data_IF_902929024133
#
_entry.id   IF_902929024133
#
_cell.length_a   1.000
_cell.length_b   1.000
_cell.length_c   1.000
_cell.angle_alpha   90.00
_cell.angle_beta   90.00
_cell.angle_gamma   90.00
#
_symmetry.space_group_name_H-M   'P 1'
#
loop_
_entity.id
_entity.type
_entity.pdbx_description
1 polymer ?
#
# COMPACT_ATOMS: atom_id res chain seq x y z
N UNK A 1 -67.45 10.70 -14.99
CA UNK A 1 -66.05 10.44 -14.88
C UNK A 1 -65.85 11.79 -13.81
N UNK A 2 -65.60 11.55 -12.52
CA UNK A 2 -65.58 12.63 -11.40
C UNK A 2 -64.24 13.47 -12.11
N UNK A 3 -64.54 14.76 -11.99
CA UNK A 3 -63.63 16.16 -12.48
C UNK A 3 -63.46 16.39 -11.09
N UNK A 4 -61.72 15.44 -10.96
CA UNK A 4 -60.92 16.07 -9.92
C UNK A 4 -60.37 17.36 -10.18
N UNK A 5 -60.60 18.20 -9.29
CA UNK A 5 -60.62 19.71 -9.57
C UNK A 5 -58.97 20.19 -9.98
N UNK A 6 -58.40 20.76 -11.26
CA UNK A 6 -57.27 20.86 -11.55
C UNK A 6 -56.33 21.45 -10.68
N UNK A 7 -57.01 22.54 -9.95
CA UNK A 7 -56.23 23.33 -8.55
C UNK A 7 -55.54 22.38 -7.15
N UNK A 8 -56.43 21.46 -7.04
CA UNK A 8 -55.69 20.73 -6.40
C UNK A 8 -54.65 20.32 -6.70
N UNK A 9 -54.58 19.10 -8.02
CA UNK A 9 -53.62 18.77 -8.66
C UNK A 9 -52.33 19.46 -9.17
N UNK A 10 -52.83 21.25 -8.97
CA UNK A 10 -51.64 22.40 -9.10
C UNK A 10 -51.16 22.61 -7.69
N UNK A 11 -51.57 22.66 -6.76
CA UNK A 11 -51.62 22.67 -5.20
C UNK A 11 -50.59 21.94 -4.69
N UNK A 12 -50.34 20.68 -5.37
CA UNK A 12 -49.81 19.18 -4.75
C UNK A 12 -48.43 19.23 -5.75
N UNK A 13 -48.25 19.74 -7.02
CA UNK A 13 -47.29 20.05 -7.85
C UNK A 13 -46.35 21.03 -6.86
N UNK A 14 -46.67 22.17 -6.58
CA UNK A 14 -45.91 23.06 -5.90
C UNK A 14 -45.46 22.86 -4.52
N UNK A 15 -46.58 22.66 -3.53
CA UNK A 15 -46.00 21.74 -2.48
C UNK A 15 -44.88 20.29 -2.89
N UNK A 16 -44.72 20.04 -3.30
CA UNK A 16 -43.83 18.56 -4.14
C UNK A 16 -42.38 19.49 -4.62
N UNK A 17 -42.68 20.43 -5.21
CA UNK A 17 -41.40 21.40 -5.77
C UNK A 17 -40.50 21.99 -4.74
N UNK A 18 -41.49 22.04 -3.68
CA UNK A 18 -41.15 23.30 -2.11
C UNK A 18 -40.29 22.14 -1.27
N UNK A 19 -40.37 21.01 -1.16
CA UNK A 19 -40.31 20.05 -0.35
C UNK A 19 -38.69 19.69 -1.31
N UNK A 20 -38.68 19.44 -2.33
CA UNK A 20 -37.42 18.51 -3.34
C UNK A 20 -36.37 19.61 -3.25
N UNK A 21 -36.96 21.29 -3.10
CA UNK A 21 -35.91 21.92 -3.02
C UNK A 21 -35.52 22.42 -1.34
N UNK A 22 -36.45 22.02 -0.84
CA UNK A 22 -35.62 22.23 0.62
C UNK A 22 -34.70 21.07 1.14
N UNK A 23 -35.26 20.29 0.20
CA UNK A 23 -34.05 18.74 0.83
C UNK A 23 -32.66 19.04 -0.29
N UNK A 24 -32.68 19.68 -1.80
CA UNK A 24 -32.29 20.03 -2.29
C UNK A 24 -31.03 21.44 -1.12
N UNK A 25 -31.28 22.06 -0.94
CA UNK A 25 -31.17 22.87 -0.09
C UNK A 25 -30.12 22.73 1.68
N UNK A 26 -30.79 21.54 1.70
CA UNK A 26 -30.28 20.79 3.32
C UNK A 26 -29.00 19.87 2.36
N UNK A 27 -29.06 19.08 1.49
CA UNK A 27 -28.31 18.58 0.70
C UNK A 27 -26.46 19.66 1.00
N UNK A 28 -26.85 20.42 0.25
CA UNK A 28 -25.71 21.57 -0.17
C UNK A 28 -24.92 22.03 1.15
N UNK A 29 -26.13 22.23 2.08
CA UNK A 29 -25.35 22.81 3.65
C UNK A 29 -24.99 21.67 4.49
N UNK A 30 -25.61 20.54 4.38
CA UNK A 30 -24.96 19.80 5.40
C UNK A 30 -23.57 19.01 4.48
N UNK A 31 -23.83 18.75 3.36
CA UNK A 31 -22.45 18.54 2.70
C UNK A 31 -21.22 19.32 3.24
N UNK A 32 -21.62 20.47 2.63
CA UNK A 32 -20.23 21.53 2.99
C UNK A 32 -20.28 21.83 4.11
N UNK A 33 -20.90 21.64 5.35
CA UNK A 33 -20.22 21.04 6.57
C UNK A 33 -19.70 20.16 7.70
N UNK A 34 -19.99 19.29 7.09
CA UNK A 34 -19.51 17.53 6.91
C UNK A 34 -18.25 18.00 6.23
N UNK A 35 -17.80 18.04 5.29
CA UNK A 35 -16.31 18.07 4.78
C UNK A 35 -15.53 19.15 5.10
N UNK A 36 -16.01 20.30 5.65
CA UNK A 36 -14.87 21.48 5.96
C UNK A 36 -14.86 21.09 7.03
N UNK A 37 -15.13 20.04 8.00
CA UNK A 37 -15.12 20.03 9.32
C UNK A 37 -13.96 18.61 9.56
N UNK A 38 -14.60 17.70 8.44
CA UNK A 38 -13.67 16.64 8.73
C UNK A 38 -12.36 16.68 7.74
N UNK A 39 -12.24 17.87 7.05
CA UNK A 39 -11.06 17.95 6.17
C UNK A 39 -10.43 18.67 7.04
N UNK A 40 -10.75 20.01 8.47
CA UNK A 40 -10.33 20.75 8.96
C UNK A 40 -9.76 19.88 10.33
N UNK A 41 -10.22 18.80 10.69
CA UNK A 41 -9.61 17.45 11.50
C UNK A 41 -8.60 16.48 11.18
N UNK A 42 -8.82 16.41 9.98
CA UNK A 42 -7.57 15.42 9.03
C UNK A 42 -6.90 16.53 8.91
N UNK A 43 -6.46 17.44 8.33
CA UNK A 43 -5.53 18.37 8.01
C UNK A 43 -4.78 18.53 9.20
N UNK A 44 -5.34 18.90 10.42
CA UNK A 44 -4.81 19.05 12.03
C UNK A 44 -3.91 17.99 12.58
N UNK A 45 -4.90 16.66 12.26
CA UNK A 45 -4.12 15.66 12.36
C UNK A 45 -3.17 15.36 11.25
N UNK A 46 -2.93 15.66 10.03
CA UNK A 46 -1.84 15.16 9.46
C UNK A 46 -0.72 16.59 9.82
N UNK A 47 -0.88 17.51 10.15
CA UNK A 47 0.17 18.55 10.60
C UNK A 47 0.67 18.26 11.97
N UNK A 48 0.10 17.18 12.91
CA UNK A 48 0.49 16.84 14.46
C UNK A 48 1.00 15.39 14.05
N UNK A 49 0.90 14.69 13.34
CA UNK A 49 1.58 13.65 13.27
C UNK A 49 2.85 13.85 12.06
N UNK A 50 4.40 14.14 12.98
CA UNK A 50 5.20 14.33 12.30
C UNK A 50 5.35 12.62 11.65
N UNK A 51 5.07 13.02 9.98
CA UNK A 51 5.17 12.00 8.84
C UNK A 51 6.22 11.02 8.95
N UNK A 52 6.30 9.36 9.57
CA UNK A 52 7.20 8.81 9.38
C UNK A 52 8.67 8.43 8.53
N UNK A 53 9.36 9.22 8.57
CA UNK A 53 10.85 9.32 7.89
C UNK A 53 11.71 8.15 7.26
N UNK A 54 11.50 7.30 6.44
CA UNK A 54 12.21 6.25 6.36
C UNK A 54 13.79 6.63 6.24
N UNK A 55 14.56 6.04 7.20
CA UNK A 55 15.76 5.90 7.63
C UNK A 55 16.46 4.21 7.32
N UNK A 56 17.47 4.45 6.15
CA UNK A 56 17.99 3.07 6.40
C UNK A 56 18.40 2.11 7.54
N UNK A 57 18.40 0.87 7.11
CA UNK A 57 19.09 0.24 8.34
C UNK A 57 20.69 0.35 8.18
N UNK A 58 21.40 0.32 9.40
CA UNK A 58 22.67 0.15 9.62
C UNK A 58 22.86 -0.82 10.67
N UNK A 59 24.12 -1.12 10.79
CA UNK A 59 24.33 -2.17 11.98
C UNK A 59 23.35 -3.44 12.09
N UNK A 60 23.36 -2.86 13.80
CA UNK A 60 22.16 -4.74 14.01
C UNK A 60 20.99 -4.89 13.57
N UNK A 61 20.53 -3.39 12.85
CA UNK A 61 19.47 -3.76 12.36
C UNK A 61 19.60 -4.59 10.90
N UNK A 62 20.03 -3.82 10.46
CA UNK A 62 20.32 -4.31 8.89
C UNK A 62 20.77 -6.47 8.97
N UNK A 63 21.77 -6.50 10.44
CA UNK A 63 22.02 -7.93 10.34
C UNK A 63 20.63 -8.89 10.91
N UNK A 64 19.74 -8.12 11.54
CA UNK A 64 18.51 -8.71 11.80
C UNK A 64 17.51 -9.38 10.92
N UNK A 65 17.61 -7.92 9.90
CA UNK A 65 16.92 -8.40 8.54
C UNK A 65 17.49 -9.17 7.65
N UNK A 66 18.78 -9.14 7.63
CA UNK A 66 19.27 -10.46 6.91
C UNK A 66 19.30 -11.73 7.52
N UNK A 67 19.27 -12.46 8.60
CA UNK A 67 18.60 -13.38 10.18
C UNK A 67 16.66 -13.34 9.54
N UNK A 68 16.07 -12.95 9.12
CA UNK A 68 14.74 -12.94 8.95
C UNK A 68 14.60 -13.05 7.40
N UNK A 69 15.28 -12.78 6.41
CA UNK A 69 15.47 -13.53 5.17
C UNK A 69 16.13 -14.98 4.68
N UNK A 70 17.07 -14.86 5.88
CA UNK A 70 17.76 -16.20 5.92
C UNK A 70 16.78 -17.45 6.34
N UNK A 71 16.15 -17.09 7.23
CA UNK A 71 14.65 -17.73 7.68
C UNK A 71 14.07 -17.93 7.06
N UNK A 72 13.40 -17.14 6.43
CA UNK A 72 12.05 -17.19 5.18
C UNK A 72 12.71 -18.26 4.53
N UNK A 73 13.83 -18.18 3.65
CA UNK A 73 14.31 -18.94 2.49
C UNK A 73 14.31 -20.01 3.50
N UNK A 74 14.88 -20.79 4.42
CA UNK A 74 15.17 -22.07 4.53
C UNK A 74 13.69 -22.85 5.08
N UNK A 75 12.29 -21.67 5.37
CA UNK A 75 10.80 -21.65 5.60
C UNK A 75 10.31 -21.89 4.15
N UNK A 76 10.91 -21.46 3.53
CA UNK A 76 10.41 -21.73 1.92
C UNK A 76 10.40 -22.52 1.42
N UNK A 77 12.18 -23.48 1.73
CA UNK A 77 12.55 -24.45 1.38
C UNK A 77 13.23 -23.94 -0.04
N UNK A 78 13.90 -23.03 -0.22
CA UNK A 78 14.25 -22.51 -1.11
C UNK A 78 16.20 -22.50 -1.53
N UNK A 79 16.26 -23.04 -2.62
CA UNK A 79 17.71 -23.14 -2.91
C UNK A 79 18.13 -21.64 -2.96
N UNK A 80 18.23 -20.87 -2.24
CA UNK A 80 18.63 -19.47 -2.58
C UNK A 80 19.34 -19.03 -0.63
N UNK A 81 20.16 -17.97 -0.85
CA UNK A 81 21.54 -17.63 0.09
C UNK A 81 21.13 -15.78 -0.04
N UNK A 82 20.78 -15.49 1.51
CA UNK A 82 20.85 -13.86 1.68
C UNK A 82 22.23 -13.10 1.99
N UNK A 83 22.64 -12.24 1.32
CA UNK A 83 24.08 -11.85 2.13
C UNK A 83 23.79 -10.56 2.40
N UNK A 84 24.77 -9.72 3.02
CA UNK A 84 25.05 -8.18 3.47
C UNK A 84 25.56 -7.90 2.32
N UNK A 85 25.57 -6.87 1.60
CA UNK A 85 26.51 -5.88 0.75
C UNK A 85 26.72 -4.54 1.09
N UNK A 86 27.61 -4.19 2.17
CA UNK A 86 27.51 -2.94 2.29
C UNK A 86 26.10 -2.56 3.24
N UNK A 87 25.15 -1.73 3.03
CA UNK A 87 24.00 -1.67 3.62
C UNK A 87 22.83 -2.00 2.72
N UNK A 88 22.72 -3.32 1.73
CA UNK A 88 22.17 -3.69 0.56
C UNK A 88 21.89 -5.23 1.63
N UNK A 89 21.07 -5.80 1.46
CA UNK A 89 20.71 -7.18 1.46
C UNK A 89 20.56 -7.63 -0.25
N UNK A 90 21.87 -8.78 -0.51
CA UNK A 90 21.31 -9.50 -2.15
C UNK A 90 20.95 -10.76 -1.85
N UNK A 91 19.71 -11.00 -2.41
CA UNK A 91 19.66 -12.60 -2.29
C UNK A 91 19.68 -13.16 -3.74
N UNK A 92 20.08 -13.86 -3.84
CA UNK A 92 20.56 -14.88 -4.71
C UNK A 92 19.86 -16.20 -4.88
N UNK A 93 19.58 -17.13 -5.69
CA UNK A 93 19.13 -18.51 -5.71
C UNK A 93 18.91 -18.70 -7.58
N UNK A 94 18.71 -20.40 -7.21
CA UNK A 94 18.60 -21.00 -8.57
C UNK A 94 17.28 -21.00 -8.84
N UNK A 95 16.49 -21.15 -10.03
CA UNK A 95 15.29 -21.78 -10.35
C UNK A 95 15.40 -23.02 -11.10
N UNK A 96 15.11 -23.79 -10.82
CA UNK A 96 15.67 -25.03 -11.18
C UNK A 96 13.84 -25.81 -11.82
N UNK A 97 12.68 -25.21 -11.88
CA UNK A 97 11.73 -25.83 -12.31
C UNK A 97 10.39 -25.16 -11.84
N UNK A 98 9.28 -24.99 -12.00
CA UNK A 98 8.55 -24.61 -11.86
C UNK A 98 7.50 -23.90 -10.41
N UNK A 99 8.28 -25.33 -9.70
CA UNK A 99 7.54 -24.81 -7.92
C UNK A 99 8.54 -23.55 -7.81
N UNK A 100 9.78 -23.86 -7.56
CA UNK A 100 11.65 -22.78 -7.91
C UNK A 100 10.22 -20.95 -8.16
N UNK A 101 9.87 -21.03 -9.29
CA UNK A 101 9.28 -19.77 -9.72
C UNK A 101 8.23 -19.48 -9.26
N UNK A 102 7.49 -20.64 -8.72
CA UNK A 102 6.60 -20.04 -7.45
C UNK A 102 6.74 -19.31 -6.32
N UNK A 103 7.83 -20.19 -5.64
CA UNK A 103 8.41 -19.49 -4.59
C UNK A 103 9.25 -18.21 -4.83
N UNK A 104 10.03 -18.33 -5.85
CA UNK A 104 10.49 -16.86 -6.24
C UNK A 104 9.07 -15.40 -6.33
N UNK A 105 7.73 -16.23 -6.99
CA UNK A 105 6.93 -15.18 -6.90
C UNK A 105 6.31 -14.59 -5.47
N UNK A 106 6.35 -16.08 -4.12
CA UNK A 106 5.75 -15.67 -2.86
C UNK A 106 6.89 -14.72 -2.53
N UNK A 107 8.01 -15.25 -2.59
CA UNK A 107 9.45 -14.01 -2.43
C UNK A 107 9.26 -12.42 -2.47
N UNK A 108 8.89 -12.12 -3.74
CA UNK A 108 8.75 -11.24 -4.18
C UNK A 108 7.68 -10.17 -3.56
N UNK A 109 6.36 -11.23 -3.81
CA UNK A 109 5.41 -10.33 -2.66
C UNK A 109 5.83 -10.43 -1.24
N UNK A 110 6.71 -10.96 -0.64
CA UNK A 110 7.12 -10.49 0.54
C UNK A 110 7.73 -9.23 0.65
N UNK A 111 9.37 -9.25 -0.28
CA UNK A 111 10.07 -8.28 -0.64
C UNK A 111 9.09 -6.65 -0.86
N UNK A 112 7.67 -7.11 -1.63
CA UNK A 112 7.17 -5.65 -2.13
C UNK A 112 6.06 -5.30 -0.67
N UNK A 113 5.75 -6.06 0.51
CA UNK A 113 5.24 -5.78 1.66
C UNK A 113 6.24 -5.31 2.78
N UNK A 114 7.08 -5.67 2.63
CA UNK A 114 8.21 -5.03 3.69
C UNK A 114 8.69 -3.92 4.01
N UNK A 115 9.33 -3.84 4.84
CA UNK A 115 9.89 -2.27 5.09
C UNK A 115 11.51 -2.14 4.35
N UNK A 116 11.52 -2.53 2.99
CA UNK A 116 12.21 -2.09 2.35
C UNK A 116 12.72 -1.94 0.97
N UNK A 117 13.51 -1.33 0.10
CA UNK A 117 13.38 -0.66 -1.14
C UNK A 117 13.85 -1.34 -2.00
N UNK A 118 13.38 -1.93 -3.14
CA UNK A 118 14.12 -2.57 -4.33
C UNK A 118 14.75 -1.85 -5.11
N UNK A 119 16.53 -2.18 -5.29
CA UNK A 119 16.98 -1.56 -5.85
C UNK A 119 17.23 -2.36 -7.22
N UNK A 120 17.16 -3.80 -6.92
CA UNK A 120 17.22 -4.35 -8.35
C UNK A 120 16.94 -5.62 -8.68
N UNK A 121 16.09 -6.22 -9.62
CA UNK A 121 16.07 -7.53 -9.49
C UNK A 121 16.57 -7.79 -10.79
N UNK A 122 16.78 -9.04 -10.63
CA UNK A 122 17.35 -9.93 -11.85
C UNK A 122 16.72 -11.35 -11.91
N UNK A 123 16.14 -11.67 -13.18
CA UNK A 123 15.40 -13.01 -13.17
C UNK A 123 16.16 -13.86 -14.41
N UNK A 124 16.75 -14.67 -14.57
CA UNK A 124 17.14 -15.30 -15.45
C UNK A 124 18.34 -16.23 -15.59
N UNK A 125 18.76 -16.44 -17.10
CA UNK A 125 20.57 -16.96 -17.43
C UNK A 125 21.27 -15.58 -17.30
N UNK A 126 21.97 -15.84 -15.91
CA UNK A 126 23.50 -14.74 -16.01
C UNK A 126 22.79 -13.96 -14.61
N UNK A 127 22.20 -14.36 -14.35
CA UNK A 127 22.04 -13.63 -12.81
C UNK A 127 22.43 -13.71 -11.75
N UNK A 128 22.84 -15.60 -11.41
CA UNK A 128 23.69 -15.89 -10.52
C UNK A 128 25.27 -16.55 -10.90
N UNK A 129 25.11 -15.83 -11.99
CA UNK A 129 26.40 -16.61 -12.94
C UNK A 129 26.10 -17.36 -14.10
N UNK A 130 26.42 -18.68 -13.98
CA UNK A 130 26.22 -19.54 -15.38
C UNK A 130 24.55 -20.33 -15.62
N UNK A 131 24.33 -20.07 -14.33
CA UNK A 131 22.86 -20.79 -14.32
C UNK A 131 21.55 -20.27 -14.50
N UNK A 132 20.20 -20.36 -14.71
CA UNK A 132 19.30 -19.96 -14.86
C UNK A 132 18.64 -19.52 -13.42
N UNK A 133 19.07 -18.20 -12.65
CA UNK A 133 18.64 -18.20 -11.15
C UNK A 133 17.76 -16.58 -10.92
N UNK A 134 18.03 -16.23 -9.98
CA UNK A 134 17.52 -14.59 -9.27
C UNK A 134 18.56 -14.47 -8.56
N UNK A 135 18.60 -13.06 -8.96
CA UNK A 135 19.56 -11.99 -7.84
C UNK A 135 18.54 -10.58 -7.50
N UNK A 136 17.96 -10.54 -6.14
CA UNK A 136 17.04 -9.43 -5.77
C UNK A 136 17.97 -8.61 -4.76
N UNK A 137 18.20 -7.55 -5.12
CA UNK A 137 19.13 -6.80 -3.95
C UNK A 137 17.64 -5.11 -3.29
N UNK A 138 17.72 -5.69 -2.26
CA UNK A 138 16.89 -4.80 -1.37
C UNK A 138 17.58 -3.50 -0.36
N UNK A 139 17.55 -2.76 0.01
CA UNK A 139 17.89 -1.76 0.99
C UNK A 139 16.78 -1.32 2.12
N UNK A 140 16.87 -2.00 3.17
CA UNK A 140 16.37 -2.00 4.07
C UNK A 140 15.92 -0.87 5.22
N UNK A 141 14.77 -0.27 5.23
CA UNK A 141 14.25 0.59 6.07
C UNK A 141 13.59 0.67 7.52
N UNK A 142 13.55 1.87 8.79
CA UNK A 142 13.50 1.58 9.41
C UNK A 142 12.29 3.07 9.36
N UNK A 143 11.10 2.76 9.52
CA UNK A 143 10.46 4.40 9.56
C UNK A 143 10.28 4.92 11.20
N UNK A 144 11.17 6.26 11.18
CA UNK A 144 11.05 6.65 12.62
C UNK A 144 10.07 8.40 12.80
N UNK A 145 9.49 7.99 13.62
CA UNK A 145 9.19 10.07 14.16
C UNK A 145 10.03 10.40 13.87
N UNK A 146 9.86 11.91 13.23
CA UNK A 146 10.82 13.06 13.61
C UNK A 146 10.89 13.35 14.63
N UNK A 147 12.48 13.69 14.98
CA UNK A 147 12.43 14.55 16.34
C UNK A 147 12.06 16.09 16.81
#
# INVERSE_FOLDING_TARGET
>A
MKKYSLVGLFVVILVTILVATYFYFLDIVYENKTVAEEVKTFSALKTAVEQPVAVYAEGDVLRTKNDQYDALLQELGMDAEVKIDKQKLIIQGGIHDTYSYLLLKRLLDIVKNDDVELISSCIGQGCTGDDFGFSIVVHPYVLKLPN
#
